data_IF_835911995274
#
_entry.id   IF_835911995274
#
_cell.length_a   1.000
_cell.length_b   1.000
_cell.length_c   1.000
_cell.angle_alpha   90.00
_cell.angle_beta   90.00
_cell.angle_gamma   90.00
#
_symmetry.space_group_name_H-M   'P 1'
#
loop_
_entity.id
_entity.type
_entity.pdbx_description
1 polymer ?
#
# COMPACT_ATOMS: atom_id res chain seq x y z
N UNK A 1 -18.35 -13.26 -9.78
CA UNK A 1 -19.53 -13.33 -8.79
C UNK A 1 -18.81 -12.67 -7.25
N UNK A 2 -19.66 -11.76 -7.19
CA UNK A 2 -19.41 -11.07 -5.83
C UNK A 2 -20.24 -11.46 -4.95
N UNK A 3 -19.54 -12.61 -3.63
CA UNK A 3 -20.16 -12.99 -2.63
C UNK A 3 -20.37 -12.23 -1.46
N UNK A 4 -21.34 -12.46 -0.88
CA UNK A 4 -21.47 -11.22 0.56
C UNK A 4 -20.73 -11.90 1.54
N UNK A 5 -19.67 -11.22 2.27
CA UNK A 5 -18.95 -11.39 3.06
C UNK A 5 -18.85 -12.44 4.08
N UNK A 6 -19.93 -12.68 4.09
CA UNK A 6 -20.71 -13.42 5.41
C UNK A 6 -20.94 -14.87 4.96
N UNK A 7 -21.04 -14.73 3.78
CA UNK A 7 -21.45 -16.55 3.39
C UNK A 7 -19.85 -16.49 2.77
N UNK A 8 -18.84 -16.01 2.00
CA UNK A 8 -18.32 -16.39 1.45
C UNK A 8 -17.79 -17.91 1.65
N UNK A 9 -17.31 -18.01 3.47
CA UNK A 9 -16.86 -19.69 3.53
C UNK A 9 -17.84 -20.35 3.19
N UNK A 10 -18.78 -20.66 3.26
CA UNK A 10 -20.06 -21.45 2.82
C UNK A 10 -19.95 -21.70 1.39
N UNK A 11 -20.11 -21.07 1.10
CA UNK A 11 -19.83 -21.13 -0.83
C UNK A 11 -18.47 -21.53 -0.65
N UNK A 12 -17.47 -21.25 -0.34
CA UNK A 12 -15.48 -21.99 -0.54
C UNK A 12 -16.11 -23.26 -0.18
N UNK A 13 -16.97 -23.61 0.99
CA UNK A 13 -16.63 -25.16 1.81
C UNK A 13 -18.02 -25.93 0.55
N UNK A 14 -18.77 -25.74 -0.05
CA UNK A 14 -19.66 -26.07 -0.98
C UNK A 14 -18.89 -26.07 -2.30
N UNK A 15 -18.00 -25.33 -3.14
CA UNK A 15 -17.55 -25.68 -3.95
C UNK A 15 -16.19 -26.56 -3.70
N UNK A 16 -15.62 -26.75 -2.54
CA UNK A 16 -14.79 -27.81 -2.12
C UNK A 16 -15.34 -29.49 -2.15
N UNK A 17 -16.36 -29.06 -1.70
CA UNK A 17 -17.17 -30.31 -1.31
C UNK A 17 -17.44 -30.84 -2.72
N UNK A 18 -17.86 -30.58 -4.00
CA UNK A 18 -18.66 -30.33 -5.29
C UNK A 18 -17.85 -30.70 -6.25
N UNK A 19 -16.35 -29.86 -6.16
CA UNK A 19 -15.45 -30.08 -7.14
C UNK A 19 -14.49 -30.88 -6.83
N UNK A 20 -14.35 -31.68 -5.61
CA UNK A 20 -13.09 -32.50 -4.57
C UNK A 20 -11.89 -31.34 -4.17
N UNK A 21 -11.55 -31.60 -2.95
CA UNK A 21 -10.43 -30.55 -2.92
C UNK A 21 -9.06 -30.84 -4.13
N UNK A 22 -8.66 -31.65 -4.37
CA UNK A 22 -7.77 -31.37 -5.41
C UNK A 22 -7.60 -31.06 -6.36
N UNK A 23 -8.98 -30.79 -7.29
CA UNK A 23 -9.55 -29.42 -7.80
C UNK A 23 -10.07 -28.13 -7.49
N UNK A 24 -10.23 -27.96 -6.31
CA UNK A 24 -10.23 -26.66 -5.93
C UNK A 24 -8.49 -25.74 -5.05
N UNK A 25 -8.21 -25.00 -5.38
CA UNK A 25 -7.54 -23.86 -4.39
C UNK A 25 -8.04 -22.09 -4.35
N UNK A 26 -7.23 -21.84 -3.36
CA UNK A 26 -7.41 -20.18 -3.65
C UNK A 26 -6.50 -19.77 -3.93
N UNK A 27 -6.83 -18.29 -4.52
CA UNK A 27 -5.45 -17.80 -5.57
C UNK A 27 -5.69 -16.95 -4.36
N UNK A 28 -3.93 -16.53 -3.49
CA UNK A 28 -3.07 -15.84 -3.31
C UNK A 28 -2.83 -14.47 -4.33
N UNK A 29 -2.59 -13.71 -2.78
CA UNK A 29 -2.47 -11.87 -3.71
C UNK A 29 -1.05 -11.87 -2.75
N UNK A 30 -0.29 -11.29 -3.26
CA UNK A 30 1.12 -10.49 -2.83
C UNK A 30 1.05 -9.06 -2.55
N UNK A 31 0.72 -8.81 -1.65
CA UNK A 31 0.78 -7.20 -1.22
C UNK A 31 1.93 -6.64 -1.66
N UNK A 32 2.11 -5.60 -2.23
CA UNK A 32 3.12 -4.67 -2.55
C UNK A 32 3.48 -3.80 -1.81
N UNK A 33 4.44 -2.41 -1.60
CA UNK A 33 4.97 -1.47 -1.03
C UNK A 33 4.34 -0.39 -2.25
N UNK A 34 3.49 0.72 -1.53
CA UNK A 34 2.97 1.45 -2.34
C UNK A 34 3.06 2.91 -0.99
N UNK A 35 2.91 3.68 -1.92
CA UNK A 35 3.27 5.29 -1.24
C UNK A 35 2.91 5.34 0.47
N UNK A 36 1.84 4.78 0.84
CA UNK A 36 1.31 4.92 2.32
C UNK A 36 2.09 3.68 3.25
N UNK A 37 2.36 2.76 2.36
CA UNK A 37 3.10 1.56 3.10
C UNK A 37 4.57 1.97 3.04
N UNK A 38 5.37 2.89 2.13
CA UNK A 38 6.32 2.62 1.42
C UNK A 38 7.06 4.30 2.99
N UNK A 39 6.36 4.90 3.33
CA UNK A 39 6.42 6.29 3.96
C UNK A 39 6.52 5.35 5.03
N UNK A 40 6.03 4.71 5.68
CA UNK A 40 5.64 4.00 7.24
C UNK A 40 6.43 3.67 7.89
N UNK A 41 6.79 2.67 6.64
CA UNK A 41 8.06 1.66 7.07
C UNK A 41 9.57 1.87 6.80
N UNK A 42 9.45 2.96 5.72
CA UNK A 42 10.66 3.65 5.71
C UNK A 42 11.13 4.52 6.83
N UNK A 43 9.78 5.76 6.99
CA UNK A 43 9.94 6.78 8.07
C UNK A 43 10.09 5.69 9.43
N UNK A 44 9.68 5.07 9.90
CA UNK A 44 10.10 4.30 11.11
C UNK A 44 11.30 3.33 11.28
N UNK A 45 12.25 3.40 10.16
CA UNK A 45 13.07 2.63 10.09
C UNK A 45 14.45 4.32 10.28
N UNK A 46 14.26 5.61 9.50
CA UNK A 46 15.22 6.67 9.45
C UNK A 46 14.35 7.40 10.91
N UNK A 47 13.71 6.56 11.84
CA UNK A 47 13.37 7.35 12.98
C UNK A 47 12.94 9.17 13.05
N UNK A 48 11.87 8.86 11.63
CA UNK A 48 11.23 10.38 11.45
C UNK A 48 10.10 10.53 12.25
N UNK A 49 10.12 11.34 12.84
CA UNK A 49 8.89 11.52 13.81
C UNK A 49 7.36 11.44 13.47
N UNK A 50 7.02 10.39 13.88
CA UNK A 50 5.17 10.34 13.87
C UNK A 50 4.90 11.62 12.88
N UNK A 51 4.21 13.13 13.58
CA UNK A 51 3.76 13.44 12.81
C UNK A 51 3.91 13.96 11.31
N UNK A 52 5.51 13.95 11.45
CA UNK A 52 5.77 13.79 10.14
C UNK A 52 5.37 12.86 8.40
N UNK A 53 5.85 11.64 9.08
CA UNK A 53 5.37 10.27 8.54
C UNK A 53 3.31 10.32 8.42
N UNK A 54 2.61 11.01 9.39
CA UNK A 54 1.16 11.53 9.34
C UNK A 54 0.41 12.18 8.70
N UNK A 55 1.43 13.01 8.10
CA UNK A 55 1.54 14.25 7.40
C UNK A 55 1.40 13.71 6.22
N UNK A 56 2.94 13.32 5.87
CA UNK A 56 3.11 12.68 4.40
C UNK A 56 2.17 11.54 4.20
N UNK A 57 1.44 10.93 4.86
CA UNK A 57 0.89 9.90 4.29
C UNK A 57 -0.43 10.49 3.96
N UNK A 58 -1.60 12.16 4.26
CA UNK A 58 -2.42 12.32 4.64
C UNK A 58 -2.57 12.59 3.08
N UNK A 59 -3.95 12.63 2.51
CA UNK A 59 -4.29 12.57 1.12
C UNK A 59 -4.12 11.73 -0.16
N UNK A 60 -3.37 10.72 0.82
CA UNK A 60 -2.77 9.55 0.15
C UNK A 60 -3.74 8.60 -0.09
N UNK A 61 -4.72 8.01 -1.44
CA UNK A 61 -5.43 6.92 -1.05
C UNK A 61 -4.73 5.81 -1.61
N UNK A 62 -4.40 5.79 -3.14
CA UNK A 62 -3.65 4.46 -4.22
C UNK A 62 -2.96 5.37 -4.21
N UNK A 63 -1.51 5.14 -4.32
CA UNK A 63 -0.36 5.86 -4.96
C UNK A 63 0.76 5.28 -5.66
N UNK A 64 1.90 4.96 -6.97
CA UNK A 64 2.88 4.33 -6.42
C UNK A 64 3.83 5.30 -5.51
N UNK A 65 5.06 4.87 -4.74
CA UNK A 65 6.06 5.46 -4.50
C UNK A 65 6.88 5.94 -5.08
N UNK A 66 6.90 5.42 -6.03
CA UNK A 66 7.62 5.98 -7.26
C UNK A 66 7.09 6.86 -7.94
N UNK A 67 5.82 7.31 -8.25
CA UNK A 67 4.98 8.13 -8.61
C UNK A 67 4.63 9.55 -7.72
N UNK A 68 5.36 9.05 -6.84
CA UNK A 68 4.61 10.37 -5.67
C UNK A 68 5.07 11.98 -5.53
N UNK A 69 6.15 11.86 -6.00
CA UNK A 69 7.24 13.26 -6.34
C UNK A 69 6.39 13.95 -7.65
N UNK A 70 5.78 13.10 -8.38
CA UNK A 70 4.91 13.85 -9.71
C UNK A 70 3.82 13.66 -9.47
N UNK A 71 3.43 13.67 -8.36
CA UNK A 71 1.78 13.69 -8.45
C UNK A 71 1.92 14.42 -7.35
N UNK A 72 2.31 15.10 -6.42
CA UNK A 72 2.40 15.86 -5.17
C UNK A 72 1.97 17.56 -5.72
N UNK A 73 2.11 17.97 -6.79
CA UNK A 73 2.13 18.79 -7.20
C UNK A 73 0.77 18.80 -8.16
N UNK A 74 0.36 17.46 -8.86
CA UNK A 74 -1.01 17.28 -9.42
C UNK A 74 -1.91 17.13 -8.62
N UNK A 75 -2.01 16.85 -7.47
CA UNK A 75 -3.18 16.60 -6.15
C UNK A 75 -3.69 17.33 -5.87
N UNK A 76 -4.68 18.03 -5.33
CA UNK A 76 -4.68 19.15 -4.85
C UNK A 76 -4.62 18.57 -3.16
N UNK A 77 -4.87 17.11 -2.90
CA UNK A 77 -4.97 16.58 -1.30
C UNK A 77 -3.28 16.80 -0.86
N UNK A 78 -2.42 16.25 -1.95
CA UNK A 78 -0.84 16.48 -1.86
C UNK A 78 -0.20 18.05 -1.75
N UNK A 79 -0.99 18.90 -2.25
CA UNK A 79 -0.11 20.37 -2.74
C UNK A 79 -0.05 20.83 -1.62
N UNK A 80 -0.68 20.71 -1.03
CA UNK A 80 -0.85 21.58 0.47
C UNK A 80 -0.18 21.34 1.46
N UNK A 81 0.76 19.54 1.55
CA UNK A 81 1.84 19.41 2.31
C UNK A 81 3.08 20.00 2.01
N UNK A 82 3.99 20.74 2.81
CA UNK A 82 4.99 21.28 2.97
C UNK A 82 6.08 20.38 2.78
N UNK A 83 5.92 19.09 3.69
CA UNK A 83 7.08 18.16 3.49
C UNK A 83 7.75 17.71 2.31
N UNK A 84 6.61 17.37 1.24
CA UNK A 84 7.54 16.69 0.08
C UNK A 84 8.32 18.11 -0.39
N UNK A 85 8.26 18.96 -0.61
CA UNK A 85 9.30 20.35 -0.87
C UNK A 85 10.80 20.41 0.29
N UNK A 86 10.09 19.89 1.49
CA UNK A 86 11.93 20.15 2.34
C UNK A 86 12.57 19.10 1.84
N UNK A 87 14.52 20.18 1.50
CA UNK A 87 15.00 19.33 1.32
C UNK A 87 16.15 17.80 2.25
N UNK A 88 15.46 18.22 3.72
CA UNK A 88 15.76 17.39 4.34
C UNK A 88 15.60 16.08 4.31
N UNK A 89 14.07 15.75 3.70
CA UNK A 89 13.22 14.64 3.40
C UNK A 89 13.37 14.42 1.96
N UNK A 90 14.20 14.84 0.71
CA UNK A 90 14.34 14.34 -0.47
C UNK A 90 15.17 13.09 -0.24
N UNK A 91 15.92 12.44 0.19
CA UNK A 91 16.32 11.31 0.39
C UNK A 91 14.98 10.46 1.27
N UNK A 92 14.58 10.62 2.12
CA UNK A 92 13.30 9.76 2.41
C UNK A 92 12.60 9.33 1.20
N UNK A 93 12.48 10.42 0.60
CA UNK A 93 11.18 9.72 -0.53
C UNK A 93 11.68 9.29 -2.09
N UNK A 94 13.09 8.92 -1.97
CA UNK A 94 14.08 8.61 -2.77
C UNK A 94 14.08 6.81 -2.56
N UNK A 95 14.02 6.70 -1.30
CA UNK A 95 14.16 5.54 -0.29
C UNK A 95 12.77 5.10 -0.36
N UNK A 96 11.67 5.58 -0.35
CA UNK A 96 10.42 5.18 -0.70
C UNK A 96 9.86 4.78 -1.92
N UNK A 97 10.12 5.06 -2.91
CA UNK A 97 10.12 5.49 -4.52
C UNK A 97 11.38 3.85 -4.89
N UNK A 98 12.64 3.53 -4.25
CA UNK A 98 13.49 2.45 -4.38
C UNK A 98 12.64 1.24 -4.05
N UNK A 99 11.76 1.27 -2.77
CA UNK A 99 10.94 0.36 -2.17
C UNK A 99 9.54 0.24 -2.75
N UNK A 100 9.16 0.93 -4.06
CA UNK A 100 7.86 0.64 -4.69
C UNK A 100 7.94 -0.80 -5.62
N UNK A 101 6.62 -1.07 -4.85
CA UNK A 101 6.16 -2.33 -6.00
C UNK A 101 7.07 -3.57 -4.79
N UNK A 102 8.05 -3.69 -3.74
CA UNK A 102 8.73 -4.87 -3.50
C UNK A 102 7.72 -5.75 -2.52
N UNK A 103 7.52 -7.20 -2.93
CA UNK A 103 6.38 -7.82 -2.22
C UNK A 103 6.86 -7.37 -0.65
N UNK A 104 5.63 -7.06 0.22
CA UNK A 104 5.40 -7.10 1.58
C UNK A 104 5.26 -7.96 2.20
N UNK A 105 3.79 -8.63 2.05
CA UNK A 105 3.30 -9.93 2.73
C UNK A 105 2.52 -10.57 1.84
N UNK A 106 2.44 -11.70 2.05
CA UNK A 106 1.33 -13.00 1.22
C UNK A 106 -0.18 -13.05 1.95
N UNK A 107 -0.94 -13.09 1.12
CA UNK A 107 -2.31 -12.64 2.03
C UNK A 107 -3.28 -14.02 0.89
#
# INVERSE_FOLDING_TARGET
MDVDRRHRNEVRDYVYQKYGAENVACVGTINTYMARGAIRDVGKALQIPQEVIEQACHGIHYLSASQLLECVDKLPELKESTIYKKPEFAEFFNLCAAIDGVPKHLS
#
